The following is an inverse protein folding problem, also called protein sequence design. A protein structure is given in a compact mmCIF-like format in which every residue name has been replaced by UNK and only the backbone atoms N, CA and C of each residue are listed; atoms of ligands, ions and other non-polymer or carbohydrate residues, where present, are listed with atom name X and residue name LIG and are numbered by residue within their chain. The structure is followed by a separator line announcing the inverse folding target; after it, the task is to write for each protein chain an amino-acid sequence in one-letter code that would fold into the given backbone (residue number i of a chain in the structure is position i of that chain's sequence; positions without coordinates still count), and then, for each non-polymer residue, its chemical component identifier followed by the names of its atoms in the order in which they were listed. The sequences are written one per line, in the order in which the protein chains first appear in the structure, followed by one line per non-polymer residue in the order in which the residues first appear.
data_IF_298344564990
#
_entry.id   IF_298344564990
#
_cell.length_a   1.000
_cell.length_b   1.000
_cell.length_c   1.000
_cell.angle_alpha   90.00
_cell.angle_beta   90.00
_cell.angle_gamma   90.00
#
_symmetry.space_group_name_H-M   'P 1'
#
loop_
_entity.id
_entity.type
_entity.pdbx_description
1 polymer ?
#
# COMPACT_ATOMS: atom_id res chain seq x y z
N UNK A 1 -6.76 2.92 -17.86
CA UNK A 1 -5.86 3.83 -16.84
C UNK A 1 -6.03 5.39 -16.96
N UNK A 2 -6.23 5.98 -15.49
CA UNK A 2 -6.55 7.31 -15.19
C UNK A 2 -5.30 7.73 -15.33
N UNK A 3 -5.26 9.33 -15.99
CA UNK A 3 -3.73 10.34 -16.32
C UNK A 3 -3.19 10.31 -14.99
N UNK A 4 -2.19 11.25 -14.64
CA UNK A 4 -1.56 10.98 -13.69
C UNK A 4 -2.54 12.06 -12.77
N UNK A 5 -2.74 13.60 -13.61
CA UNK A 5 -3.07 14.17 -12.55
C UNK A 5 -5.05 14.15 -12.28
N UNK A 6 -5.34 13.14 -13.39
CA UNK A 6 -6.43 12.40 -12.66
C UNK A 6 -6.35 11.63 -10.94
N UNK A 7 -5.38 11.36 -11.46
CA UNK A 7 -5.12 10.51 -9.95
C UNK A 7 -4.90 11.35 -8.87
N UNK A 8 -3.84 12.35 -9.01
CA UNK A 8 -3.90 13.21 -8.10
C UNK A 8 -5.16 14.09 -7.82
N UNK A 9 -6.02 14.15 -8.29
CA UNK A 9 -7.30 15.38 -7.97
C UNK A 9 -7.77 13.97 -7.07
N UNK A 10 -8.20 12.85 -7.13
CA UNK A 10 -8.87 11.70 -6.37
C UNK A 10 -7.90 11.38 -5.05
N UNK A 11 -6.62 11.96 -4.87
CA UNK A 11 -5.76 11.84 -3.89
C UNK A 11 -6.30 12.74 -2.95
N UNK A 12 -6.04 13.97 -3.67
CA UNK A 12 -6.22 15.22 -2.65
C UNK A 12 -7.96 15.65 -2.37
N UNK A 13 -8.94 14.60 -3.14
CA UNK A 13 -10.11 15.02 -2.67
C UNK A 13 -10.89 13.84 -1.38
N UNK A 14 -9.74 12.85 -1.26
CA UNK A 14 -9.59 11.92 -0.38
C UNK A 14 -9.09 12.15 0.75
N UNK A 15 -8.54 12.75 0.84
CA UNK A 15 -7.75 13.47 2.15
C UNK A 15 -8.87 13.66 3.48
N UNK A 16 -9.48 14.59 3.14
CA UNK A 16 -10.99 14.73 4.18
C UNK A 16 -12.16 14.08 3.94
N UNK A 17 -12.22 12.81 3.12
CA UNK A 17 -12.84 12.03 3.29
C UNK A 17 -12.83 10.94 3.42
N UNK A 18 -13.66 9.89 4.10
CA UNK A 18 -13.16 8.85 4.40
C UNK A 18 -13.45 7.94 3.20
N UNK A 19 -14.77 7.41 3.19
CA UNK A 19 -15.62 7.25 2.21
C UNK A 19 -14.57 7.12 0.65
N UNK A 20 -14.51 8.12 -0.30
CA UNK A 20 -13.69 9.05 -0.68
C UNK A 20 -12.16 7.99 -0.93
N UNK A 21 -11.67 8.14 0.10
CA UNK A 21 -10.37 6.95 0.57
C UNK A 21 -10.73 5.98 0.48
N UNK A 22 -11.87 5.39 0.59
CA UNK A 22 -12.36 3.74 0.80
C UNK A 22 -12.63 3.02 -0.32
N UNK A 23 -12.98 4.15 -1.55
CA UNK A 23 -13.24 4.07 -2.66
C UNK A 23 -12.15 3.64 -3.66
N UNK A 24 -11.33 4.77 -3.32
CA UNK A 24 -10.14 5.03 -4.03
C UNK A 24 -8.89 3.82 -4.04
N UNK A 25 -9.03 2.96 -2.65
CA UNK A 25 -8.58 1.91 -2.24
C UNK A 25 -9.09 0.65 -3.04
N UNK A 26 -10.17 0.66 -3.07
CA UNK A 26 -11.18 0.00 -4.04
C UNK A 26 -10.98 -0.03 -5.76
N UNK A 27 -11.00 1.12 -5.79
CA UNK A 27 -10.43 1.29 -7.64
C UNK A 27 -8.81 0.89 -7.68
N UNK A 28 -7.68 1.13 -6.96
CA UNK A 28 -6.79 0.69 -6.99
C UNK A 28 -6.34 -0.74 -6.34
N UNK A 29 -7.10 -1.69 -6.03
CA UNK A 29 -6.86 -2.77 -5.70
C UNK A 29 -6.14 -3.69 -6.50
N UNK A 30 -6.50 -3.83 -7.69
CA UNK A 30 -5.75 -4.30 -8.55
C UNK A 30 -4.16 -4.44 -8.51
N UNK A 31 -3.94 -3.02 -8.84
CA UNK A 31 -2.54 -2.39 -8.67
C UNK A 31 -2.37 -2.57 -6.94
N UNK A 32 -2.71 -2.49 -6.24
CA UNK A 32 -2.03 -2.97 -4.58
C UNK A 32 -1.62 -4.48 -4.82
N UNK A 33 -2.24 -4.85 -5.13
CA UNK A 33 -2.36 -6.53 -5.55
C UNK A 33 -1.25 -7.06 -6.36
N UNK A 34 -0.98 -6.03 -7.41
CA UNK A 34 0.50 -6.67 -8.18
C UNK A 34 1.33 -6.03 -7.69
N UNK A 35 1.56 -4.91 -6.94
CA UNK A 35 2.69 -4.38 -6.18
C UNK A 35 2.87 -5.42 -5.24
N UNK A 36 1.84 -6.36 -3.89
CA UNK A 36 2.22 -7.33 -3.44
C UNK A 36 2.94 -8.41 -3.94
N UNK A 37 2.13 -8.68 -4.98
CA UNK A 37 2.76 -9.85 -5.40
C UNK A 37 3.98 -10.05 -5.97
N UNK A 38 4.31 -8.92 -6.61
CA UNK A 38 5.71 -8.55 -6.67
C UNK A 38 6.91 -9.17 -5.72
N UNK A 39 6.41 -8.73 -4.34
CA UNK A 39 7.15 -8.45 -3.32
C UNK A 39 7.19 -10.14 -2.43
N UNK A 40 6.21 -10.64 -2.47
CA UNK A 40 5.44 -12.09 -1.95
C UNK A 40 5.80 -13.34 -2.98
N UNK A 41 6.28 -12.90 -3.99
CA UNK A 41 6.15 -13.98 -5.12
C UNK A 41 5.32 -14.66 -5.69
N UNK A 42 3.96 -14.62 -5.45
CA UNK A 42 2.74 -15.25 -5.37
C UNK A 42 1.38 -14.24 -5.29
N UNK A 43 -0.24 -14.53 -5.87
CA UNK A 43 -0.90 -13.65 -6.02
C UNK A 43 -1.75 -13.63 -4.78
N UNK A 44 -1.86 -12.17 -4.09
CA UNK A 44 -2.28 -12.31 -3.13
C UNK A 44 -3.79 -12.68 -2.69
N UNK A 45 -4.44 -12.84 -1.82
CA UNK A 45 -5.65 -13.56 -1.65
C UNK A 45 -6.24 -12.44 -0.21
N UNK A 46 -7.14 -11.82 -0.11
CA UNK A 46 -7.87 -10.94 0.45
C UNK A 46 -8.40 -12.04 1.66
N UNK A 47 -8.75 -11.25 2.60
CA UNK A 47 -8.84 -11.91 4.03
C UNK A 47 -7.59 -13.24 4.26
N UNK A 48 -6.59 -13.60 3.48
CA UNK A 48 -5.86 -14.69 3.73
C UNK A 48 -4.48 -13.84 4.12
N UNK A 49 -4.03 -13.07 3.32
CA UNK A 49 -2.86 -13.06 3.37
C UNK A 49 -2.73 -11.70 4.19
N UNK A 50 -1.73 -11.70 5.24
CA UNK A 50 -1.71 -10.24 5.80
C UNK A 50 -1.00 -9.33 5.54
N UNK A 51 0.06 -9.56 4.17
CA UNK A 51 0.79 -8.40 3.60
C UNK A 51 -0.27 -7.63 2.42
N UNK A 52 -0.88 -8.50 2.15
CA UNK A 52 -2.42 -7.40 1.48
C UNK A 52 -2.78 -6.50 1.75
N UNK A 53 -3.31 -6.79 3.24
CA UNK A 53 -4.03 -5.85 4.12
C UNK A 53 -2.96 -4.37 4.46
N UNK A 54 -1.40 -5.15 4.63
CA UNK A 54 -0.03 -4.03 5.09
C UNK A 54 0.00 -3.21 4.18
N UNK A 55 -0.46 -3.96 2.67
CA UNK A 55 -0.15 -3.06 1.55
C UNK A 55 -1.08 -1.73 1.08
N UNK A 56 -2.78 -2.01 1.71
CA UNK A 56 -3.88 -1.51 1.62
C UNK A 56 -3.70 -0.14 2.52
N UNK A 57 -3.11 -0.80 4.01
CA UNK A 57 -2.52 0.31 4.79
C UNK A 57 -1.80 1.35 4.04
N UNK A 58 -0.87 0.90 3.96
CA UNK A 58 0.33 1.46 3.64
C UNK A 58 -0.39 2.55 2.11
N UNK A 59 -1.04 1.75 0.92
CA UNK A 59 -2.05 2.45 0.18
C UNK A 59 -2.36 4.00 0.67
N UNK A 60 -3.20 3.69 1.26
CA UNK A 60 -3.80 4.49 2.41
C UNK A 60 -2.70 5.58 2.80
N UNK A 61 -1.78 5.67 3.66
CA UNK A 61 -0.96 6.41 3.60
C UNK A 61 -0.23 7.14 3.10
N UNK A 62 -0.16 6.66 1.88
CA UNK A 62 0.55 7.35 0.56
C UNK A 62 -0.47 8.53 0.48
N UNK A 63 -2.18 8.34 0.05
CA UNK A 63 -2.66 8.99 0.18
C UNK A 63 -2.73 10.06 1.05
N UNK A 64 -2.75 10.26 2.24
CA UNK A 64 -2.60 11.07 3.13
C UNK A 64 -1.06 11.86 3.00
N UNK A 65 -0.10 11.24 2.91
CA UNK A 65 1.06 12.16 2.47
C UNK A 65 1.49 12.44 1.57
N UNK A 66 1.07 11.92 0.60
CA UNK A 66 1.59 12.28 -1.27
C UNK A 66 1.48 14.00 -1.60
N UNK A 67 2.58 14.25 -1.87
CA UNK A 67 2.37 15.64 -2.60
C UNK A 67 2.88 15.83 -3.84
N UNK A 68 2.75 16.28 -4.89
CA UNK A 68 2.54 16.77 -6.27
C UNK A 68 4.25 16.95 -6.52
N UNK A 69 5.20 17.52 -5.67
CA UNK A 69 6.47 17.72 -6.39
C UNK A 69 7.30 16.36 -5.75
N UNK A 70 6.37 15.08 -5.55
CA UNK A 70 7.27 13.64 -4.72
C UNK A 70 6.93 13.31 -6.24
N UNK A 71 6.57 13.53 -7.57
CA UNK A 71 6.63 13.19 -8.81
C UNK A 71 5.39 11.86 -9.24
N UNK A 72 5.52 11.37 -9.39
CA UNK A 72 4.12 9.90 -9.61
C UNK A 72 3.80 9.37 -8.74
N UNK A 73 2.17 9.86 -8.25
CA UNK A 73 1.31 9.18 -7.16
C UNK A 73 1.46 7.42 -6.89
N UNK A 74 1.40 7.19 -8.43
CA UNK A 74 1.63 5.50 -8.36
C UNK A 74 3.01 5.33 -8.04
N UNK A 75 4.57 5.58 -8.50
CA UNK A 75 4.99 5.48 -7.86
C UNK A 75 5.81 5.48 -6.41
N UNK A 76 5.11 6.73 -5.99
CA UNK A 76 5.14 7.08 -4.54
C UNK A 76 4.52 5.71 -3.60
N UNK A 77 3.41 5.19 -4.04
CA UNK A 77 2.32 4.47 -3.17
C UNK A 77 3.45 3.22 -3.61
N UNK A 78 3.48 2.83 -5.00
CA UNK A 78 4.23 1.55 -4.68
C UNK A 78 5.93 1.42 -3.66
N UNK A 79 6.53 2.62 -3.42
CA UNK A 79 7.76 2.54 -2.93
C UNK A 79 6.75 2.75 -1.64
N UNK A 80 5.39 3.12 -1.06
CA UNK A 80 5.53 2.91 0.06
C UNK A 80 5.06 1.72 0.88
N UNK A 81 3.91 0.93 -0.63
CA UNK A 81 3.97 -0.22 -0.04
C UNK A 81 5.13 -1.36 -0.26
N UNK A 82 6.08 -1.09 -0.82
CA UNK A 82 7.54 -1.79 -0.68
C UNK A 82 7.83 -1.86 0.76
N UNK A 83 8.36 -0.33 1.03
CA UNK A 83 8.91 -0.03 2.51
C UNK A 83 7.78 -0.91 3.36
N UNK A 84 6.68 -0.91 3.82
CA UNK A 84 5.81 -1.40 5.03
C UNK A 84 6.06 -2.56 4.55
N UNK A 85 5.82 -3.68 3.42
CA UNK A 85 6.43 -4.81 3.23
C UNK A 85 7.48 -5.34 4.22
N UNK A 86 8.16 -4.79 3.96
CA UNK A 86 10.05 -5.13 3.87
C UNK A 86 9.64 -4.57 5.43
N UNK A 87 9.62 -3.79 6.36
CA UNK A 87 8.90 -3.77 7.50
C UNK A 87 8.43 -4.59 8.50
N UNK A 88 7.17 -5.16 7.56
CA UNK A 88 6.91 -6.30 8.36
C UNK A 88 6.90 -7.40 8.12
N UNK A 89 7.93 -8.20 7.26
CA UNK A 89 8.88 -9.09 7.52
C UNK A 89 10.43 -8.91 8.41
N UNK A 90 10.46 -7.92 8.60
CA UNK A 90 11.67 -7.63 9.51
C UNK A 90 11.29 -7.79 10.97
N UNK A 91 9.99 -7.18 11.16
CA UNK A 91 9.48 -7.45 12.46
C UNK A 91 8.85 -8.75 13.03
N UNK A 92 8.60 -9.46 11.54
CA UNK A 92 7.77 -11.05 11.70
C UNK A 92 9.05 -11.71 12.11
N UNK A 93 10.70 -11.60 11.16
CA UNK A 93 11.87 -12.27 11.71
C UNK A 93 12.12 -12.22 12.88
N UNK A 94 12.19 -11.16 13.57
CA UNK A 94 12.51 -10.93 14.89
C UNK A 94 11.85 -11.23 16.30
N UNK A 95 10.60 -11.27 15.98
CA UNK A 95 9.65 -11.84 16.33
C UNK A 95 9.92 -13.30 16.70
N UNK A 96 9.95 -13.92 15.30
CA UNK A 96 10.28 -15.18 15.66
C UNK A 96 11.40 -15.75 16.11
N UNK A 97 12.46 -15.03 15.69
CA UNK A 97 14.11 -14.97 16.56
C UNK A 97 13.79 -15.46 18.34
N UNK A 98 13.25 -14.20 18.46
CA UNK A 98 12.76 -14.35 20.00
C UNK A 98 12.24 -14.90 20.56
N UNK A 99 11.30 -15.45 20.21
CA UNK A 99 10.18 -16.80 20.23
C UNK A 99 11.23 -18.13 20.23
N UNK A 100 11.87 -18.07 19.45
CA UNK A 100 12.91 -18.95 19.05
C UNK A 100 13.66 -19.26 20.70
N UNK A 101 14.44 -18.42 20.65
CA UNK A 101 15.50 -18.06 22.01
C UNK A 101 14.54 -18.36 23.31
N UNK A 102 13.41 -17.69 23.03
CA UNK A 102 12.58 -17.65 24.62
C UNK A 102 12.58 -19.23 24.90
#
# INVERSE_FOLDING_TARGET
MKQEHEIVALVYEARGNNEAASRLVSQYLPFIKSETAKYIKRVPQEGRDDELSIAMFAFHEAVLSYEKTRGSFLAYAARAIRNRLIDYSRERAASFKFDFTG
#
